data_IF_240694028507
#
_entry.id   IF_240694028507
#
_cell.length_a   1.000
_cell.length_b   1.000
_cell.length_c   1.000
_cell.angle_alpha   90.00
_cell.angle_beta   90.00
_cell.angle_gamma   90.00
#
_symmetry.space_group_name_H-M   'P 1'
#
loop_
_entity.id
_entity.type
_entity.pdbx_description
1 polymer ?
#
# COMPACT_ATOMS: atom_id res chain seq x y z
N UNK A 1 -8.79 -11.05 0.97
CA UNK A 1 -8.50 -10.33 -0.03
C UNK A 1 -7.46 -10.71 -0.97
N UNK A 2 -7.75 -10.53 -2.04
CA UNK A 2 -6.23 -11.05 -2.56
C UNK A 2 -6.01 -9.68 -3.42
N UNK A 3 -4.77 -9.63 -2.97
CA UNK A 3 -3.39 -8.05 -3.44
C UNK A 3 -3.42 -8.70 -5.42
N UNK A 4 -3.96 -9.64 -5.56
CA UNK A 4 -3.59 -10.50 -7.20
C UNK A 4 -3.23 -9.35 -8.01
N UNK A 5 -3.49 -7.90 -8.13
CA UNK A 5 -3.79 -6.45 -9.25
C UNK A 5 -2.81 -5.92 -8.87
N UNK A 6 -2.00 -5.43 -7.75
CA UNK A 6 -1.59 -4.40 -7.73
C UNK A 6 -0.07 -4.30 -8.54
N UNK A 7 0.21 -3.34 -9.50
CA UNK A 7 1.26 -3.48 -10.76
C UNK A 7 1.74 -2.65 -10.28
N UNK A 8 2.88 -2.57 -9.97
CA UNK A 8 4.71 -1.70 -10.30
C UNK A 8 4.70 -1.43 -11.69
N UNK A 9 4.38 -1.97 -12.49
CA UNK A 9 4.56 -1.48 -14.55
C UNK A 9 5.96 -2.59 -14.35
N UNK A 10 6.34 -3.41 -14.07
CA UNK A 10 7.64 -4.37 -13.88
C UNK A 10 6.89 -5.96 -13.78
N UNK A 11 7.11 -6.62 -14.74
CA UNK A 11 5.99 -7.95 -15.16
C UNK A 11 6.62 -8.90 -14.16
N UNK A 12 7.86 -8.91 -13.98
CA UNK A 12 8.87 -9.55 -12.65
C UNK A 12 8.65 -9.73 -11.24
N UNK A 13 8.55 -8.31 -11.23
CA UNK A 13 8.09 -7.52 -9.55
C UNK A 13 6.38 -8.14 -9.24
N UNK A 14 5.57 -7.33 -10.45
CA UNK A 14 4.19 -8.42 -10.31
C UNK A 14 4.03 -9.49 -10.29
N UNK A 15 4.92 -10.49 -10.87
CA UNK A 15 4.68 -12.28 -11.24
C UNK A 15 4.90 -12.45 -9.36
N UNK A 16 5.99 -12.14 -8.95
CA UNK A 16 7.04 -12.41 -7.84
C UNK A 16 5.61 -11.64 -6.25
N UNK A 17 5.37 -10.84 -6.26
CA UNK A 17 4.29 -10.60 -5.21
C UNK A 17 3.50 -11.08 -5.26
N UNK A 18 2.51 -11.66 -6.62
CA UNK A 18 1.48 -12.64 -6.82
C UNK A 18 1.92 -14.11 -5.95
N UNK A 19 3.03 -15.16 -7.06
CA UNK A 19 3.51 -15.74 -5.77
C UNK A 19 3.84 -16.29 -4.45
N UNK A 20 4.14 -14.82 -3.99
CA UNK A 20 4.56 -15.10 -2.54
C UNK A 20 2.63 -14.67 -1.55
N UNK A 21 2.02 -14.04 -2.53
CA UNK A 21 0.59 -13.72 -1.73
C UNK A 21 -0.32 -14.87 -1.72
N UNK A 22 0.22 -15.92 -2.79
CA UNK A 22 -0.48 -17.21 -3.02
C UNK A 22 0.44 -18.37 -1.94
N UNK A 23 1.93 -18.75 -1.62
CA UNK A 23 2.28 -18.92 -1.37
C UNK A 23 1.68 -18.70 0.86
N UNK A 24 1.59 -17.74 0.99
CA UNK A 24 0.79 -17.16 2.30
C UNK A 24 -0.57 -17.42 2.36
N UNK A 25 -1.53 -17.59 1.34
CA UNK A 25 -2.50 -18.40 1.34
C UNK A 25 -3.00 -19.86 1.50
N UNK A 26 -1.85 -20.10 0.37
CA UNK A 26 -1.48 -21.65 1.05
C UNK A 26 -0.98 -22.32 2.31
N UNK A 27 -0.27 -21.28 3.07
CA UNK A 27 0.56 -21.59 4.66
C UNK A 27 -1.04 -21.44 5.39
N UNK A 28 -2.05 -20.23 4.67
CA UNK A 28 -3.09 -19.91 5.82
C UNK A 28 -3.78 -21.36 5.87
N UNK A 29 -4.26 -21.63 4.47
CA UNK A 29 -5.13 -23.02 4.59
C UNK A 29 -4.31 -23.84 5.48
N UNK A 30 -3.19 -24.28 4.70
CA UNK A 30 -2.75 -25.80 5.82
C UNK A 30 -3.05 -25.39 7.33
N UNK A 31 -2.94 -24.64 8.05
CA UNK A 31 -3.08 -24.26 9.39
C UNK A 31 -4.52 -24.13 10.07
N UNK A 32 -5.72 -23.37 8.59
CA UNK A 32 -6.81 -23.73 9.07
C UNK A 32 -7.39 -25.20 9.26
N UNK A 33 -6.88 -26.01 7.88
CA UNK A 33 -7.53 -27.63 7.52
C UNK A 33 -7.25 -28.56 7.76
N UNK A 34 -5.86 -28.59 7.75
CA UNK A 34 -4.73 -29.85 7.98
C UNK A 34 -3.78 -29.50 8.74
N UNK A 35 -3.91 -28.79 10.28
CA UNK A 35 -2.13 -28.51 11.12
C UNK A 35 -1.81 -29.74 11.39
N UNK A 36 -0.22 -29.15 11.08
CA UNK A 36 0.74 -30.28 11.58
C UNK A 36 2.24 -28.90 11.86
N UNK A 37 2.34 -29.06 13.20
CA UNK A 37 3.71 -28.11 13.40
C UNK A 37 4.86 -27.98 12.42
N UNK A 38 5.41 -29.40 12.20
CA UNK A 38 6.79 -29.82 11.76
C UNK A 38 6.39 -28.80 10.19
N UNK A 39 5.31 -29.24 9.51
CA UNK A 39 4.60 -28.84 8.23
C UNK A 39 4.77 -27.48 7.71
N UNK A 40 4.35 -26.92 8.77
CA UNK A 40 3.78 -25.49 8.60
C UNK A 40 5.45 -24.40 8.80
N UNK A 41 5.98 -25.19 9.94
CA UNK A 41 7.83 -25.05 10.31
C UNK A 41 8.44 -24.36 8.69
N UNK A 42 7.97 -25.82 8.05
CA UNK A 42 8.96 -26.15 6.69
C UNK A 42 8.24 -24.82 5.92
N UNK A 43 7.01 -24.61 5.27
CA UNK A 43 6.73 -24.20 4.47
C UNK A 43 7.29 -22.60 5.23
N UNK A 44 6.72 -22.04 6.51
CA UNK A 44 7.58 -20.84 6.77
C UNK A 44 8.62 -20.61 6.60
N UNK A 45 9.68 -21.48 6.59
CA UNK A 45 10.56 -21.40 6.09
C UNK A 45 11.27 -21.45 4.73
N UNK A 46 10.49 -22.08 3.95
CA UNK A 46 10.91 -22.16 2.53
C UNK A 46 9.91 -20.49 2.45
N UNK A 47 8.85 -20.15 2.54
CA UNK A 47 8.05 -18.85 2.53
C UNK A 47 9.60 -17.80 2.64
N UNK A 48 10.06 -17.77 3.78
CA UNK A 48 11.02 -16.68 3.91
C UNK A 48 12.55 -16.53 3.03
N UNK A 49 12.94 -17.82 2.44
CA UNK A 49 13.74 -18.19 1.33
C UNK A 49 13.09 -17.33 0.07
N UNK A 50 11.95 -17.98 -0.18
CA UNK A 50 11.08 -17.58 -1.53
C UNK A 50 11.01 -15.63 -1.40
N UNK A 51 10.79 -15.21 -0.30
CA UNK A 51 10.96 -13.64 0.05
C UNK A 51 12.01 -12.96 0.18
N UNK A 52 13.19 -13.33 0.69
CA UNK A 52 14.56 -13.09 0.18
C UNK A 52 15.26 -12.92 -1.31
N UNK A 53 14.98 -13.77 -1.57
CA UNK A 53 15.67 -13.79 -3.11
C UNK A 53 14.58 -13.11 -3.93
N UNK A 54 12.80 -12.73 -4.23
CA UNK A 54 11.76 -11.85 -4.09
C UNK A 54 13.00 -10.48 -3.77
N UNK A 55 13.04 -9.82 -2.92
CA UNK A 55 13.98 -8.78 -2.77
C UNK A 55 15.45 -8.83 -2.92
N UNK A 56 16.18 -9.95 -3.17
CA UNK A 56 17.37 -9.85 -4.04
C UNK A 56 17.11 -9.33 -5.17
N UNK A 57 16.17 -9.85 -6.29
CA UNK A 57 15.66 -9.88 -7.74
C UNK A 57 15.15 -8.50 -7.83
N UNK A 58 14.50 -7.97 -7.18
CA UNK A 58 13.78 -6.30 -6.79
C UNK A 58 14.80 -5.54 -6.84
N UNK A 59 15.44 -5.99 -5.72
CA UNK A 59 16.81 -4.51 -6.10
C UNK A 59 17.82 -4.57 -6.99
N UNK A 60 18.10 -5.50 -7.63
CA UNK A 60 18.54 -5.80 -8.94
C UNK A 60 17.96 -4.84 -9.68
N UNK A 61 16.87 -4.85 -10.22
CA UNK A 61 15.58 -4.55 -10.77
C UNK A 61 15.69 -2.84 -10.75
N UNK A 62 15.38 -2.54 -9.32
CA UNK A 62 15.52 -1.10 -8.53
C UNK A 62 17.06 -0.62 -9.02
N UNK A 63 17.85 -1.09 -9.31
CA UNK A 63 19.43 -0.85 -9.11
C UNK A 63 19.68 -0.37 -10.46
N UNK A 64 19.02 -1.17 -11.59
CA UNK A 64 19.25 -1.31 -13.17
C UNK A 64 18.43 0.48 -13.31
N UNK A 65 17.10 0.40 -12.58
CA UNK A 65 16.40 1.52 -12.99
C UNK A 65 16.62 2.84 -12.48
N UNK A 66 17.81 3.06 -11.53
CA UNK A 66 18.28 4.17 -11.00
C UNK A 66 17.60 4.56 -9.83
N UNK A 67 16.40 3.70 -9.12
CA UNK A 67 15.83 4.14 -7.69
C UNK A 67 17.05 4.85 -6.59
N UNK A 68 16.82 6.06 -6.64
CA UNK A 68 17.51 6.72 -5.89
C UNK A 68 17.47 6.51 -4.41
N UNK A 69 16.33 6.03 -3.57
CA UNK A 69 16.26 5.51 -2.29
C UNK A 69 16.51 4.33 -1.80
N UNK A 70 17.56 3.33 -2.91
CA UNK A 70 17.52 1.72 -3.13
C UNK A 70 18.15 1.43 -1.39
N UNK A 71 19.27 2.07 -1.02
CA UNK A 71 20.22 1.54 0.16
C UNK A 71 19.10 1.73 1.17
N UNK A 72 17.81 2.86 1.57
CA UNK A 72 17.03 2.76 2.32
C UNK A 72 16.15 1.00 2.10
N UNK A 73 15.35 1.34 1.25
CA UNK A 73 14.50 0.35 0.91
C UNK A 73 15.26 -1.30 0.99
N UNK A 74 16.40 -0.94 0.75
CA UNK A 74 17.17 -2.16 0.86
C UNK A 74 17.48 -2.72 2.27
N UNK A 75 17.47 -1.79 3.29
CA UNK A 75 17.80 -2.12 4.56
C UNK A 75 16.84 -2.52 5.25
N UNK A 76 15.45 -1.56 4.90
CA UNK A 76 13.93 -1.93 5.18
C UNK A 76 13.78 -4.27 4.65
N UNK A 77 14.19 -4.55 3.51
CA UNK A 77 14.11 -5.81 3.33
C UNK A 77 14.91 -6.84 4.56
N UNK A 78 16.15 -6.13 4.94
CA UNK A 78 17.05 -6.85 5.69
C UNK A 78 16.10 -7.15 6.75
N UNK A 79 15.59 -5.96 7.25
CA UNK A 79 14.73 -5.95 9.00
C UNK A 79 13.69 -6.77 8.78
N UNK A 80 13.03 -6.86 8.18
CA UNK A 80 11.58 -7.13 7.76
C UNK A 80 12.08 -9.20 7.72
N UNK A 81 13.27 -9.35 6.73
CA UNK A 81 13.44 -11.13 6.73
C UNK A 81 14.54 -11.30 8.12
N UNK A 82 14.82 -10.36 9.09
CA UNK A 82 15.55 -10.90 10.18
C UNK A 82 14.55 -10.93 11.25
N UNK A 83 13.31 -9.96 11.37
CA UNK A 83 12.53 -9.97 12.13
C UNK A 83 11.29 -11.36 11.90
N UNK A 84 11.50 -11.86 10.28
CA UNK A 84 10.14 -12.71 10.21
C UNK A 84 11.16 -14.16 10.35
N UNK A 85 12.74 -14.28 10.54
CA UNK A 85 13.26 -14.96 10.75
C UNK A 85 13.39 -15.12 12.21
N UNK A 86 13.30 -14.49 13.78
CA UNK A 86 13.15 -14.61 14.63
C UNK A 86 11.93 -14.75 15.19
N UNK A 87 10.59 -13.71 14.42
CA UNK A 87 9.57 -14.58 15.13
C UNK A 87 9.02 -15.94 14.79
N UNK A 88 9.43 -16.74 13.55
CA UNK A 88 9.47 -18.06 13.52
C UNK A 88 10.30 -18.47 14.32
N UNK A 89 11.09 -18.49 14.86
CA UNK A 89 12.04 -19.11 15.75
C UNK A 89 11.17 -19.52 17.33
N UNK A 90 10.57 -18.25 17.67
CA UNK A 90 9.65 -18.72 18.92
C UNK A 90 8.61 -19.63 18.53
N UNK A 91 7.92 -19.86 17.75
CA UNK A 91 6.25 -20.34 17.40
C UNK A 91 6.66 -21.66 17.97
N UNK A 92 5.47 -21.99 19.09
CA UNK A 92 5.27 -23.17 19.99
C UNK A 92 3.57 -23.31 19.56
N UNK A 93 3.18 -24.49 18.86
CA UNK A 93 2.13 -25.12 18.17
C UNK A 93 0.90 -24.21 17.66
N UNK A 94 -0.28 -23.96 17.50
CA UNK A 94 -1.38 -23.93 16.91
C UNK A 94 -1.58 -22.18 16.85
N UNK A 95 -1.27 -21.92 18.59
CA UNK A 95 -2.02 -20.57 18.91
C UNK A 95 -0.87 -19.64 18.11
N UNK A 96 0.64 -19.75 18.58
CA UNK A 96 1.81 -18.88 18.08
C UNK A 96 1.73 -18.98 16.21
N UNK A 97 1.67 -20.15 15.98
CA UNK A 97 1.48 -20.26 14.27
C UNK A 97 0.51 -19.19 13.57
N UNK A 98 -0.89 -19.05 14.51
CA UNK A 98 -2.11 -18.08 14.14
C UNK A 98 -1.62 -16.98 13.86
N UNK A 99 -0.84 -16.49 15.44
CA UNK A 99 -0.45 -15.15 15.47
C UNK A 99 0.95 -14.45 14.58
N UNK A 100 1.68 -15.84 14.00
CA UNK A 100 2.40 -15.35 13.48
C UNK A 100 1.97 -15.30 11.98
N UNK A 101 1.13 -15.54 11.48
CA UNK A 101 0.59 -15.67 10.02
C UNK A 101 -0.26 -14.57 9.78
N UNK A 102 -0.70 -13.92 11.09
CA UNK A 102 -1.36 -12.47 10.91
C UNK A 102 -0.64 -11.58 10.96
N UNK A 103 0.46 -11.46 11.61
CA UNK A 103 1.88 -10.68 11.73
C UNK A 103 2.96 -11.10 10.46
N UNK A 104 3.10 -11.84 9.68
CA UNK A 104 3.76 -12.32 8.21
C UNK A 104 2.84 -11.60 7.34
N UNK A 105 1.50 -11.77 7.62
CA UNK A 105 0.62 -11.45 6.38
C UNK A 105 0.48 -9.74 5.89
N UNK A 106 0.75 -9.23 7.66
CA UNK A 106 0.21 -7.83 7.66
C UNK A 106 1.94 -6.95 7.48
N UNK A 107 2.75 -7.76 7.64
CA UNK A 107 3.84 -6.96 7.41
C UNK A 107 4.61 -7.33 5.80
N UNK A 108 4.45 -8.35 5.08
CA UNK A 108 4.30 -8.26 3.96
C UNK A 108 3.15 -8.16 2.96
N UNK A 109 2.17 -7.59 3.11
CA UNK A 109 1.26 -6.36 2.89
C UNK A 109 1.73 -5.31 3.16
N UNK A 110 1.74 -4.81 4.01
CA UNK A 110 2.54 -3.14 4.18
C UNK A 110 3.81 -3.06 3.38
N UNK A 111 4.52 -4.18 3.28
CA UNK A 111 5.51 -3.91 2.59
C UNK A 111 5.28 -3.48 0.90
N UNK A 112 4.36 -4.85 0.41
CA UNK A 112 4.27 -5.24 -1.07
C UNK A 112 3.38 -3.94 -1.57
N UNK A 113 2.46 -3.22 -0.41
CA UNK A 113 1.32 -2.28 -1.15
C UNK A 113 1.83 -1.25 -0.95
N UNK A 114 2.56 -0.72 0.23
CA UNK A 114 2.86 1.17 0.72
C UNK A 114 4.11 1.69 0.69
N UNK A 115 5.13 0.41 0.32
CA UNK A 115 6.65 0.64 0.45
C UNK A 115 7.01 0.82 -0.81
N UNK A 116 6.65 -0.66 -1.71
CA UNK A 116 7.30 -1.20 -3.26
C UNK A 116 6.27 0.23 -3.80
N UNK A 117 5.03 0.60 -3.63
CA UNK A 117 4.51 1.91 -4.41
C UNK A 117 5.63 3.39 -4.74
N UNK A 118 6.79 3.15 -3.52
CA UNK A 118 7.55 4.11 -3.84
C UNK A 118 8.67 4.52 -5.31
N UNK A 119 9.21 3.40 -5.52
CA UNK A 119 9.53 2.94 -7.54
C UNK A 119 8.77 3.05 -8.27
N UNK A 120 7.48 2.67 -8.14
CA UNK A 120 6.27 2.38 -9.39
C UNK A 120 6.67 3.45 -10.15
N UNK A 121 6.90 4.49 -9.90
CA UNK A 121 6.66 5.98 -11.57
C UNK A 121 8.24 5.53 -11.74
N UNK A 122 9.24 4.64 -11.57
CA UNK A 122 10.38 4.00 -12.45
C UNK A 122 9.74 3.29 -13.43
N UNK A 123 8.91 2.54 -13.80
CA UNK A 123 8.32 1.75 -14.22
C UNK A 123 7.08 1.64 -15.21
N UNK A 124 6.16 2.80 -14.61
CA UNK A 124 5.06 2.97 -15.09
C UNK A 124 5.24 4.05 -16.44
N UNK A 125 4.78 4.06 -17.69
CA UNK A 125 5.00 5.14 -18.65
C UNK A 125 4.85 7.13 -17.83
N UNK A 126 5.56 7.55 -17.76
CA UNK A 126 5.45 9.04 -17.45
C UNK A 126 4.49 9.30 -18.53
N UNK A 127 2.77 9.41 -17.76
CA UNK A 127 1.96 10.11 -18.61
C UNK A 127 2.23 11.81 -18.44
N UNK A 128 2.16 12.32 -19.46
CA UNK A 128 2.12 14.36 -19.57
C UNK A 128 1.68 14.51 -18.66
N UNK A 129 2.23 15.36 -18.26
CA UNK A 129 1.39 16.08 -16.73
C UNK A 129 -0.06 16.48 -17.23
N UNK A 130 -0.67 17.10 -18.12
CA UNK A 130 -1.53 17.43 -19.20
C UNK A 130 -2.59 15.94 -19.36
N UNK A 131 -2.25 14.91 -19.03
CA UNK A 131 -3.29 13.68 -19.07
C UNK A 131 -3.48 13.29 -17.54
N UNK A 132 -2.75 13.88 -16.75
CA UNK A 132 -3.09 13.49 -15.01
C UNK A 132 -4.08 14.52 -14.59
N UNK A 133 -4.60 14.01 -13.61
CA UNK A 133 -6.32 14.81 -12.82
C UNK A 133 -5.64 15.63 -11.80
N UNK A 134 -4.40 14.78 -11.34
CA UNK A 134 -3.71 15.79 -10.13
C UNK A 134 -2.48 15.89 -10.08
N UNK A 135 -1.77 16.65 -10.96
CA UNK A 135 -0.83 16.62 -11.52
C UNK A 135 0.61 17.02 -9.84
N UNK A 136 1.38 16.56 -9.39
CA UNK A 136 1.71 17.29 -8.09
C UNK A 136 2.43 18.37 -8.50
N UNK A 137 2.09 19.41 -7.17
CA UNK A 137 2.66 20.23 -7.15
C UNK A 137 3.01 20.64 -5.48
N UNK A 138 3.96 21.78 -5.48
CA UNK A 138 4.04 22.56 -4.14
C UNK A 138 2.82 22.80 -3.63
N UNK A 139 2.07 22.96 -3.98
CA UNK A 139 0.36 23.52 -3.09
C UNK A 139 -0.25 22.12 -2.42
N UNK A 140 0.57 20.78 -2.42
CA UNK A 140 0.14 19.47 -1.78
C UNK A 140 1.29 18.89 -0.92
N UNK A 141 2.33 19.73 -0.90
CA UNK A 141 3.60 19.63 0.15
C UNK A 141 3.31 20.23 1.39
N UNK A 142 3.16 19.26 2.27
CA UNK A 142 3.71 19.58 4.03
C UNK A 142 4.74 20.20 4.18
N UNK A 143 5.71 19.76 3.58
CA UNK A 143 6.85 20.39 3.80
C UNK A 143 8.06 19.06 4.86
N UNK A 144 7.44 18.28 5.51
CA UNK A 144 7.89 16.34 5.60
C UNK A 144 8.25 15.75 4.55
N UNK A 145 9.35 15.41 4.42
CA UNK A 145 9.09 14.48 3.32
C UNK A 145 8.58 13.25 3.12
N UNK A 146 8.46 12.64 4.41
CA UNK A 146 7.55 11.35 4.59
C UNK A 146 6.03 11.64 4.38
N UNK A 147 5.44 12.42 4.94
CA UNK A 147 4.13 12.49 4.47
C UNK A 147 3.70 12.59 3.36
N UNK A 148 4.38 13.85 2.59
CA UNK A 148 4.58 14.37 1.03
C UNK A 148 4.96 12.86 0.09
N UNK A 149 5.89 12.21 0.52
CA UNK A 149 6.13 10.80 -0.12
C UNK A 149 4.37 9.92 -0.17
N UNK A 150 3.74 10.07 1.10
CA UNK A 150 2.69 9.21 1.31
C UNK A 150 1.87 10.15 0.24
N UNK A 151 1.46 11.55 0.40
CA UNK A 151 0.16 12.03 -0.78
C UNK A 151 0.72 11.95 -2.01
N UNK A 152 1.88 11.70 -2.47
CA UNK A 152 2.24 11.45 -4.04
C UNK A 152 1.79 9.55 -4.21
N UNK A 153 1.78 8.77 -3.04
CA UNK A 153 1.60 8.03 -3.88
C UNK A 153 -0.35 7.98 -3.93
N UNK A 154 -1.10 8.59 -2.69
CA UNK A 154 -2.30 8.79 -2.83
C UNK A 154 -2.87 9.17 -4.26
N UNK A 155 -2.03 10.54 -4.78
CA UNK A 155 -2.46 11.14 -5.60
C UNK A 155 -2.00 9.99 -6.69
N UNK A 156 -1.30 9.04 -6.84
CA UNK A 156 -1.11 8.35 -8.32
C UNK A 156 -1.53 7.28 -8.22
N UNK A 157 -2.67 6.40 -6.99
CA UNK A 157 -3.65 5.65 -7.19
C UNK A 157 -5.06 6.76 -7.95
N UNK A 158 -4.98 7.69 -7.56
CA UNK A 158 -6.35 8.79 -8.31
C UNK A 158 -5.76 9.32 -9.73
N UNK A 159 -4.94 9.07 -10.44
CA UNK A 159 -4.53 9.39 -11.37
C UNK A 159 -4.67 8.05 -12.27
N UNK A 160 -3.62 7.07 -11.48
CA UNK A 160 -4.24 5.32 -12.16
C UNK A 160 -5.78 4.92 -12.72
N UNK A 161 -6.91 5.60 -11.47
CA UNK A 161 -8.32 5.70 -11.59
C UNK A 161 -8.70 6.46 -13.02
N UNK A 162 -7.71 7.62 -12.96
CA UNK A 162 -8.36 8.73 -13.83
C UNK A 162 -8.39 7.75 -15.62
N UNK A 163 -7.29 7.88 -15.59
CA UNK A 163 -6.14 7.09 -16.67
C UNK A 163 -6.72 5.93 -17.03
N UNK A 164 -7.09 4.90 -16.55
CA UNK A 164 -7.57 3.86 -16.70
C UNK A 164 -9.06 3.87 -17.07
N UNK A 165 -10.24 5.34 -16.90
CA UNK A 165 -11.12 5.09 -17.09
C UNK A 165 -11.40 6.32 -18.22
N UNK A 166 -10.49 6.68 -18.77
CA UNK A 166 -10.05 6.77 -20.14
C UNK A 166 -10.26 6.44 -21.08
N UNK A 167 -9.60 5.07 -20.89
CA UNK A 167 -9.36 3.78 -21.83
C UNK A 167 -10.87 3.05 -21.65
N UNK A 168 -11.38 2.64 -20.60
CA UNK A 168 -11.94 1.54 -20.43
C UNK A 168 -13.02 1.93 -18.92
N UNK A 169 -14.26 1.99 -18.88
CA UNK A 169 -14.96 2.07 -17.74
C UNK A 169 -15.41 0.73 -16.92
N UNK A 170 -14.20 0.05 -16.63
CA UNK A 170 -14.09 -1.17 -16.06
C UNK A 170 -14.31 -1.47 -14.43
N UNK A 171 -15.40 -1.68 -14.10
CA UNK A 171 -15.82 -1.62 -13.03
C UNK A 171 -15.20 -2.50 -11.72
N UNK A 172 -15.17 -3.82 -12.33
CA UNK A 172 -13.61 -4.60 -11.22
C UNK A 172 -12.57 -3.69 -10.80
N UNK A 173 -11.82 -3.47 -12.02
CA UNK A 173 -11.04 -2.23 -11.66
C UNK A 173 -11.00 -1.54 -10.81
N UNK A 174 -12.28 -0.42 -10.72
CA UNK A 174 -12.43 0.41 -10.00
C UNK A 174 -12.57 0.41 -8.84
N UNK A 175 -13.69 -0.78 -8.54
CA UNK A 175 -13.37 -1.72 -7.21
C UNK A 175 -12.58 -1.86 -6.42
N UNK A 176 -11.54 -2.26 -7.59
CA UNK A 176 -9.89 -2.68 -6.58
C UNK A 176 -8.95 -1.75 -6.52
N UNK A 177 -8.65 -0.69 -7.39
CA UNK A 177 -8.10 0.77 -7.06
C UNK A 177 -8.62 1.31 -6.25
N UNK A 178 -9.46 1.41 -5.77
CA UNK A 178 -10.59 2.25 -4.67
C UNK A 178 -10.42 1.57 -3.35
N UNK A 179 -10.50 0.15 -3.32
CA UNK A 179 -9.73 -1.01 -2.06
C UNK A 179 -8.39 -0.60 -1.46
N UNK A 180 -7.51 0.05 -2.67
CA UNK A 180 -6.19 -0.05 -2.48
C UNK A 180 -5.77 1.54 -2.14
N UNK A 181 -6.97 2.70 -2.27
CA UNK A 181 -6.71 3.91 -2.20
C UNK A 181 -7.04 3.93 -0.49
N UNK A 182 -8.11 3.04 0.00
CA UNK A 182 -8.54 2.98 1.43
C UNK A 182 -7.71 2.33 1.97
N UNK A 183 -6.72 1.54 1.92
CA UNK A 183 -5.87 0.58 2.41
C UNK A 183 -4.72 1.41 2.99
N UNK A 184 -4.15 2.10 1.42
CA UNK A 184 -3.23 3.14 1.92
C UNK A 184 -3.70 4.63 2.72
N UNK A 185 -4.71 4.73 2.75
CA UNK A 185 -5.00 6.33 2.91
C UNK A 185 -5.06 5.70 4.73
N UNK A 186 -5.73 4.92 5.14
CA UNK A 186 -5.62 4.11 6.60
C UNK A 186 -4.45 3.92 6.89
N UNK A 187 -3.63 3.34 6.21
CA UNK A 187 -2.12 3.50 6.39
C UNK A 187 -1.33 4.79 7.01
N UNK A 188 -1.54 6.12 5.63
CA UNK A 188 -1.27 6.97 6.03
C UNK A 188 -1.52 7.99 6.87
N UNK A 189 -3.05 7.69 7.12
CA UNK A 189 -3.23 8.44 8.30
C UNK A 189 -2.76 8.07 9.62
N UNK A 190 -2.96 6.53 10.02
CA UNK A 190 -2.14 6.05 11.14
C UNK A 190 -0.56 6.68 11.20
N UNK A 191 0.16 6.53 10.03
CA UNK A 191 1.52 7.24 10.08
C UNK A 191 1.37 8.69 10.51
N UNK A 192 0.44 9.82 9.96
CA UNK A 192 0.49 10.86 10.56
C UNK A 192 0.27 11.10 11.77
N UNK A 193 -1.13 10.16 12.07
CA UNK A 193 -1.39 10.46 13.80
C UNK A 193 -0.31 10.04 14.63
N UNK A 194 0.34 8.94 14.14
CA UNK A 194 1.62 8.71 15.12
C UNK A 194 3.13 9.99 14.85
N UNK A 195 2.84 10.38 13.81
CA UNK A 195 4.03 11.46 13.66
C UNK A 195 3.76 13.17 14.22
N UNK A 196 2.57 13.67 14.07
CA UNK A 196 2.50 14.00 14.90
C UNK A 196 1.27 14.67 16.40
N UNK A 197 1.12 13.55 16.53
CA UNK A 197 1.03 13.27 18.16
C UNK A 197 0.36 14.74 18.54
N UNK A 198 0.81 14.90 19.36
CA UNK A 198 0.06 15.97 20.24
C UNK A 198 0.02 17.56 19.02
N UNK A 199 0.83 17.34 17.87
CA UNK A 199 0.62 18.26 16.69
C UNK A 199 -0.88 18.24 16.16
N UNK A 200 -1.75 17.48 16.44
CA UNK A 200 -2.96 17.42 15.28
C UNK A 200 -3.84 18.40 16.00
N UNK A 201 -4.33 18.87 14.85
CA UNK A 201 -5.49 19.73 15.03
C UNK A 201 -6.91 19.21 15.20
N UNK A 202 -7.52 20.51 16.57
CA UNK A 202 -9.12 19.43 16.92
C UNK A 202 -9.61 19.17 15.72
N UNK A 203 -10.48 17.73 15.53
CA UNK A 203 -11.14 17.63 14.53
C UNK A 203 -10.61 17.11 13.44
N UNK A 204 -8.90 16.45 13.60
CA UNK A 204 -7.85 15.92 12.00
C UNK A 204 -8.35 14.64 12.06
N UNK A 205 -8.26 13.92 13.18
CA UNK A 205 -8.52 12.31 13.53
C UNK A 205 -10.06 12.33 12.90
N UNK A 206 -11.02 12.72 13.14
CA UNK A 206 -12.27 12.81 12.96
C UNK A 206 -12.68 13.37 11.73
N UNK A 207 -11.85 14.10 10.86
CA UNK A 207 -12.09 13.91 9.33
C UNK A 207 -11.41 12.92 8.83
N UNK A 208 -10.27 12.36 9.35
CA UNK A 208 -9.80 10.79 9.19
C UNK A 208 -10.69 9.42 8.79
N UNK A 209 -11.40 9.96 10.61
CA UNK A 209 -12.46 8.66 10.32
C UNK A 209 -13.92 8.81 9.48
N UNK A 210 -14.14 10.02 9.21
CA UNK A 210 -15.41 10.46 8.32
C UNK A 210 -14.45 10.32 6.63
N UNK A 211 -13.67 10.27 6.09
CA UNK A 211 -12.56 10.48 4.82
C UNK A 211 -13.03 8.48 4.94
N UNK A 212 -12.53 7.97 5.24
CA UNK A 212 -12.56 6.75 5.52
C UNK A 212 -14.03 5.78 5.24
N UNK A 213 -14.97 6.64 6.41
CA UNK A 213 -16.38 5.80 6.12
C UNK A 213 -16.79 6.23 5.09
N UNK A 214 -16.42 7.47 3.93
CA UNK A 214 -17.44 7.67 2.91
C UNK A 214 -16.46 6.89 1.66
N UNK A 215 -15.57 7.02 1.69
CA UNK A 215 -14.33 6.15 0.67
C UNK A 215 -14.90 4.92 0.59
N UNK A 216 -15.55 4.13 2.19
CA UNK A 216 -16.09 2.66 1.81
C UNK A 216 -17.72 2.94 1.93
N UNK A 217 -18.10 3.96 1.66
CA UNK A 217 -19.37 3.92 0.45
C UNK A 217 -19.34 3.88 -0.63
N UNK A 218 -18.38 4.77 -1.09
CA UNK A 218 -18.31 4.62 -2.38
C UNK A 218 -17.27 3.46 -2.94
N UNK A 219 -16.76 2.78 -2.64
CA UNK A 219 -16.21 1.59 -2.93
C UNK A 219 -17.74 0.45 -2.95
N UNK A 220 -18.40 0.22 -1.89
CA UNK A 220 -19.59 -0.31 -1.84
C UNK A 220 -20.68 -0.01 -3.10
N UNK A 221 -20.60 1.27 -3.18
CA UNK A 221 -21.38 1.91 -4.60
C UNK A 221 -21.23 1.32 -6.13
N UNK A 222 -19.99 1.45 -6.22
CA UNK A 222 -19.28 1.18 -6.97
C UNK A 222 -19.01 -0.14 -7.41
N UNK A 223 -19.32 -1.14 -6.06
CA UNK A 223 -19.60 -2.25 -6.30
C UNK A 223 -21.01 -2.86 -6.95
N UNK A 224 -21.89 -2.24 -6.24
CA UNK A 224 -22.71 -2.40 -6.53
C UNK A 224 -23.71 -1.81 -7.83
N UNK A 225 -22.96 -1.01 -8.43
CA UNK A 225 -23.15 -0.62 -9.97
C UNK A 225 -23.61 0.81 -9.68
N UNK A 226 -23.97 1.33 -8.20
CA UNK A 226 -25.10 2.45 -7.72
C UNK A 226 -24.26 3.71 -8.05
N UNK A 227 -22.94 3.61 -8.38
CA UNK A 227 -22.07 4.76 -8.56
C UNK A 227 -21.92 4.82 -9.69
N UNK A 228 -22.03 6.42 -10.26
CA UNK A 228 -21.60 6.56 -11.38
C UNK A 228 -19.88 6.85 -11.53
N UNK A 229 -19.49 5.99 -12.48
CA UNK A 229 -17.73 5.93 -12.57
C UNK A 229 -17.66 7.60 -13.01
N UNK A 230 -18.34 7.65 -14.06
CA UNK A 230 -17.49 9.42 -14.85
C UNK A 230 -17.16 10.28 -14.02
N UNK A 231 -18.04 10.40 -12.59
CA UNK A 231 -17.78 10.88 -11.65
C UNK A 231 -16.20 10.93 -10.14
N UNK A 232 -16.14 9.47 -10.50
CA UNK A 232 -15.35 9.20 -9.79
C UNK A 232 -13.81 10.30 -9.19
N UNK A 233 -13.21 10.61 -10.18
CA UNK A 233 -12.23 11.16 -10.29
C UNK A 233 -12.15 12.32 -9.49
N UNK A 234 -13.70 13.52 -10.43
CA UNK A 234 -13.33 14.73 -9.70
C UNK A 234 -13.95 14.21 -7.90
N UNK A 235 -14.48 13.39 -7.51
CA UNK A 235 -14.84 13.24 -6.11
C UNK A 235 -13.85 12.88 -5.56
N UNK A 236 -12.46 11.94 -5.84
CA UNK A 236 -11.38 11.51 -5.08
C UNK A 236 -10.28 12.76 -5.11
N UNK A 237 -10.56 13.54 -6.39
CA UNK A 237 -9.69 15.01 -6.23
C UNK A 237 -9.98 15.77 -5.06
N UNK A 238 -11.39 16.15 -5.18
CA UNK A 238 -11.69 17.06 -3.91
C UNK A 238 -11.57 16.47 -2.45
N UNK A 239 -11.92 15.49 -2.81
CA UNK A 239 -11.70 14.38 -1.06
C UNK A 239 -10.18 14.46 -0.91
N UNK A 240 -9.00 14.08 -1.46
CA UNK A 240 -7.86 14.30 -1.25
C UNK A 240 -7.52 15.81 -1.01
N UNK A 241 -7.29 16.81 -1.81
CA UNK A 241 -6.72 18.28 -2.17
C UNK A 241 -7.63 18.49 -0.78
N UNK A 242 -8.95 18.80 -0.68
CA UNK A 242 -9.49 19.39 0.84
C UNK A 242 -8.64 18.86 1.90
N UNK A 243 -8.55 17.39 2.19
CA UNK A 243 -7.59 16.78 3.05
C UNK A 243 -6.74 18.03 3.52
N UNK A 244 -5.58 17.60 2.71
CA UNK A 244 -4.15 18.20 2.46
C UNK A 244 -4.40 19.24 2.58
N UNK A 245 -4.81 20.29 1.78
CA UNK A 245 -5.30 22.03 2.49
C UNK A 245 -5.71 22.50 4.02
N UNK A 246 -6.50 21.52 4.24
CA UNK A 246 -7.09 21.77 5.39
C UNK A 246 -6.85 21.63 6.70
N UNK A 247 -6.08 20.45 6.57
CA UNK A 247 -6.07 19.25 8.34
C UNK A 247 -3.89 19.74 7.66
N UNK A 248 -3.96 18.70 6.93
CA UNK A 248 -2.37 18.21 6.60
C UNK A 248 -1.38 19.48 6.86
N UNK A 249 -1.34 20.22 5.78
CA UNK A 249 -0.34 21.14 5.97
C UNK A 249 -0.25 22.55 6.80
N UNK A 250 -1.78 22.89 7.29
CA UNK A 250 -1.52 23.35 8.56
C UNK A 250 -1.20 22.91 9.88
N UNK A 251 -1.63 21.51 10.11
CA UNK A 251 -0.64 20.74 11.21
C UNK A 251 1.18 20.76 10.73
N UNK A 252 1.67 20.44 9.97
CA UNK A 252 2.74 21.08 9.72
C UNK A 252 3.51 22.35 9.65
N UNK A 253 2.56 23.15 9.71
CA UNK A 253 3.41 24.65 9.47
C UNK A 253 3.15 25.53 11.12
N UNK A 254 2.42 24.62 11.51
CA UNK A 254 2.66 25.17 13.47
C UNK A 254 4.00 25.08 14.23
N UNK A 255 5.17 25.04 13.70
CA UNK A 255 6.62 24.68 14.06
C UNK A 255 6.63 26.59 14.38
N UNK A 256 6.26 27.49 15.58
CA UNK A 256 7.19 28.64 16.07
C UNK A 256 6.45 28.91 17.42
#
# INVERSE_FOLDING_TARGET
MSSKDLRSGNSFIDDNHKDLLDNIDFIASSVRDSWDQRAFESDVRCFIVDLENHFSHEEVILKAAGFSDLDIHSMKHRELSLQLRMDSYYMQGLEDSIRFLGSLRTKIFSHEMFEDQNYWPLFENEYPAEELLIPWSAELATGDPETDKHHRALVNHINRLHLQFRISSDRHYAYRELRHLYEYSKFHFSEEEHSLDNKLRPGHRANHEFLLIDLSRVIDEVRSGKFQLVNIGDYLKYWLINHIQTFDIPSFLQND
#
